data_IF_029118078268
#
_entry.id   IF_029118078268
#
_cell.length_a   1.000
_cell.length_b   1.000
_cell.length_c   1.000
_cell.angle_alpha   90.00
_cell.angle_beta   90.00
_cell.angle_gamma   90.00
#
_symmetry.space_group_name_H-M   'P 1'
#
loop_
_entity.id
_entity.type
_entity.pdbx_description
1 polymer ?
#
# COMPACT_ATOMS: atom_id res chain seq x y z
N UNK A 1 4.05 -29.80 -33.71
CA UNK A 1 4.45 -29.48 -31.81
C UNK A 1 3.67 -27.62 -31.61
N UNK A 2 2.90 -27.45 -30.87
CA UNK A 2 2.74 -26.72 -31.03
C UNK A 2 4.07 -25.85 -29.84
N UNK A 3 4.69 -25.46 -29.59
CA UNK A 3 5.85 -24.50 -29.19
C UNK A 3 4.67 -23.62 -27.84
N UNK A 4 4.90 -24.74 -26.78
CA UNK A 4 4.34 -23.92 -25.51
C UNK A 4 5.87 -22.51 -25.39
N UNK A 5 5.08 -21.53 -25.98
CA UNK A 5 5.98 -20.00 -25.25
C UNK A 5 6.08 -20.13 -23.93
N UNK A 6 7.27 -20.46 -23.54
CA UNK A 6 7.89 -20.26 -22.20
C UNK A 6 7.57 -18.33 -22.02
N UNK A 7 6.21 -18.60 -20.58
CA UNK A 7 5.96 -17.18 -20.16
C UNK A 7 7.33 -16.34 -19.64
N UNK A 8 7.16 -14.85 -20.47
CA UNK A 8 8.27 -13.92 -20.23
C UNK A 8 8.70 -13.93 -18.35
N UNK A 9 9.33 -13.84 -17.99
CA UNK A 9 9.78 -13.59 -16.82
C UNK A 9 8.94 -12.95 -15.70
N UNK A 10 8.64 -12.01 -16.79
CA UNK A 10 7.78 -10.49 -16.19
C UNK A 10 5.88 -10.79 -16.49
N UNK A 11 5.94 -12.09 -17.10
CA UNK A 11 4.51 -12.45 -17.15
C UNK A 11 3.59 -12.45 -15.73
N UNK A 12 2.35 -11.91 -15.96
CA UNK A 12 1.45 -12.22 -14.83
C UNK A 12 1.50 -13.19 -13.72
N UNK A 13 1.86 -14.49 -14.71
CA UNK A 13 1.86 -15.68 -14.43
C UNK A 13 2.92 -16.25 -13.67
N UNK A 14 4.13 -15.87 -14.28
CA UNK A 14 5.66 -16.03 -13.77
C UNK A 14 5.35 -15.63 -12.62
N UNK A 15 5.10 -14.18 -12.24
CA UNK A 15 5.28 -13.46 -11.35
C UNK A 15 4.55 -13.81 -9.78
N UNK A 16 3.27 -14.80 -10.15
CA UNK A 16 2.16 -14.96 -9.23
C UNK A 16 2.95 -16.15 -8.81
N UNK A 17 3.56 -16.82 -9.94
CA UNK A 17 3.89 -18.61 -9.29
C UNK A 17 5.49 -18.38 -8.46
N UNK A 18 6.25 -17.13 -8.98
CA UNK A 18 7.28 -16.76 -7.96
C UNK A 18 7.12 -16.90 -6.48
N UNK A 19 5.94 -15.34 -6.53
CA UNK A 19 5.08 -15.22 -4.94
C UNK A 19 4.75 -16.67 -4.26
N UNK A 20 3.81 -17.06 -5.58
CA UNK A 20 3.15 -18.21 -4.14
C UNK A 20 4.60 -19.17 -3.90
N UNK A 21 5.02 -19.76 -4.72
CA UNK A 21 6.54 -20.17 -3.79
C UNK A 21 7.16 -19.58 -2.86
N UNK A 22 7.16 -18.45 -2.99
CA UNK A 22 7.30 -17.53 -1.35
C UNK A 22 6.55 -17.33 -0.40
N UNK A 23 5.40 -18.13 -0.30
CA UNK A 23 4.44 -18.47 0.43
C UNK A 23 3.76 -17.51 0.73
N UNK A 24 3.49 -16.16 -0.89
CA UNK A 24 2.44 -15.04 -0.63
C UNK A 24 0.46 -16.02 -1.17
N UNK A 25 -0.07 -15.51 -0.08
CA UNK A 25 -1.36 -16.26 -0.20
C UNK A 25 -2.05 -15.45 -1.48
N UNK A 26 -2.26 -14.18 -1.52
CA UNK A 26 -2.61 -13.69 -2.39
C UNK A 26 -1.95 -13.03 -3.61
N UNK A 27 -1.05 -14.18 -3.77
CA UNK A 27 0.00 -14.09 -5.55
C UNK A 27 -0.33 -13.59 -6.47
N UNK A 28 -1.60 -13.82 -7.14
CA UNK A 28 -1.97 -13.45 -8.27
C UNK A 28 -2.26 -11.19 -7.64
N UNK A 29 -3.39 -11.51 -7.09
CA UNK A 29 -3.34 -9.52 -6.75
C UNK A 29 -1.83 -8.78 -6.34
N UNK A 30 -1.37 -9.88 -6.19
CA UNK A 30 -0.10 -9.37 -5.21
C UNK A 30 0.84 -8.81 -6.95
N UNK A 31 0.63 -9.99 -7.74
CA UNK A 31 1.65 -9.72 -9.07
C UNK A 31 1.04 -8.62 -10.07
N UNK A 32 -0.25 -8.75 -9.87
CA UNK A 32 -0.93 -7.30 -10.95
C UNK A 32 -0.89 -6.10 -9.93
N UNK A 33 -0.46 -5.49 -8.54
CA UNK A 33 -0.16 -4.68 -7.93
C UNK A 33 1.34 -4.23 -8.46
N UNK A 34 2.27 -5.67 -8.45
CA UNK A 34 3.57 -5.25 -8.43
C UNK A 34 3.76 -4.46 -9.78
N UNK A 35 3.27 -5.37 -11.21
CA UNK A 35 3.15 -5.56 -12.54
C UNK A 35 2.68 -3.81 -12.97
N UNK A 36 1.69 -3.40 -12.58
CA UNK A 36 1.40 -2.04 -12.20
C UNK A 36 2.01 -0.98 -11.87
N UNK A 37 2.64 -1.19 -10.49
CA UNK A 37 3.71 -0.11 -10.08
C UNK A 37 4.92 -0.06 -10.84
N UNK A 38 5.48 -1.35 -11.69
CA UNK A 38 6.83 -1.24 -12.28
C UNK A 38 6.00 -0.83 -13.75
N UNK A 39 5.32 -0.55 -14.15
CA UNK A 39 4.76 0.30 -15.29
C UNK A 39 5.65 -0.07 -16.76
N UNK A 40 5.77 -1.65 -17.00
CA UNK A 40 6.08 -1.95 -18.01
C UNK A 40 7.88 -2.13 -17.84
N UNK A 41 8.33 -1.97 -16.88
CA UNK A 41 9.45 -2.43 -17.00
C UNK A 41 10.04 -3.43 -16.01
N UNK A 42 10.55 -4.55 -17.24
CA UNK A 42 10.90 -5.65 -16.72
C UNK A 42 12.01 -5.39 -15.38
N UNK A 43 12.38 -5.10 -15.80
CA UNK A 43 13.84 -5.29 -14.45
C UNK A 43 13.21 -4.46 -12.89
N UNK A 44 12.30 -3.32 -13.28
CA UNK A 44 11.87 -2.78 -11.96
C UNK A 44 10.59 -4.18 -11.55
N UNK A 45 10.21 -4.88 -12.32
CA UNK A 45 9.17 -6.24 -12.13
C UNK A 45 10.19 -7.23 -11.00
N UNK A 46 11.37 -7.49 -11.60
CA UNK A 46 12.40 -8.56 -10.90
C UNK A 46 12.64 -8.13 -9.22
N UNK A 47 13.06 -6.56 -9.45
CA UNK A 47 13.18 -5.68 -8.37
C UNK A 47 12.26 -6.03 -7.02
N UNK A 48 11.31 -5.71 -7.36
CA UNK A 48 9.55 -6.09 -6.34
C UNK A 48 9.70 -6.95 -5.88
N UNK A 49 9.49 -8.09 -6.95
CA UNK A 49 9.48 -9.31 -6.47
C UNK A 49 10.19 -10.39 -5.75
N UNK A 50 11.53 -9.79 -6.30
CA UNK A 50 12.75 -10.34 -5.14
C UNK A 50 12.63 -9.53 -3.70
N UNK A 51 12.11 -8.57 -3.82
CA UNK A 51 12.19 -7.93 -2.34
C UNK A 51 10.51 -8.45 -1.76
N UNK A 52 9.52 -8.55 -2.19
CA UNK A 52 8.67 -9.07 -1.92
C UNK A 52 8.97 -10.77 -1.47
N UNK A 53 9.19 -11.54 -2.41
CA UNK A 53 9.73 -13.00 -1.87
C UNK A 53 10.72 -13.36 -0.59
N UNK A 54 11.69 -12.13 -0.49
CA UNK A 54 12.64 -12.12 0.19
C UNK A 54 11.54 -11.87 1.93
N UNK A 55 10.08 -11.44 2.04
CA UNK A 55 9.35 -11.40 3.13
C UNK A 55 8.92 -9.74 3.06
N UNK A 56 9.19 -9.00 2.50
CA UNK A 56 9.22 -7.39 2.62
C UNK A 56 7.53 -7.45 2.26
N UNK A 57 6.92 -6.24 3.02
CA UNK A 57 5.67 -6.19 3.15
C UNK A 57 5.19 -5.51 1.35
N UNK A 58 3.73 -5.99 0.72
CA UNK A 58 3.77 -5.77 -0.44
C UNK A 58 4.03 -4.06 -0.56
N UNK A 59 3.53 -3.48 0.10
CA UNK A 59 3.31 -1.41 0.44
C UNK A 59 4.79 -0.95 0.11
N UNK A 60 5.28 -1.93 0.89
CA UNK A 60 6.88 -1.03 1.15
C UNK A 60 7.65 -1.04 -0.32
N UNK A 61 7.17 -2.43 -1.00
CA UNK A 61 7.98 -3.48 -2.44
C UNK A 61 7.33 -1.88 -3.18
N UNK A 62 5.97 -1.79 -3.45
CA UNK A 62 5.39 -0.78 -4.32
C UNK A 62 5.21 0.52 -3.93
N UNK A 63 5.80 0.50 -2.63
CA UNK A 63 5.79 2.26 -1.96
C UNK A 63 4.66 3.17 -1.80
N UNK A 64 3.55 1.99 -1.73
CA UNK A 64 2.23 3.13 -1.15
C UNK A 64 1.58 1.77 -0.33
N UNK A 65 0.19 2.35 0.20
CA UNK A 65 -0.57 1.51 0.82
C UNK A 65 -2.40 2.06 0.64
N UNK A 66 -3.11 1.04 0.76
CA UNK A 66 -4.24 2.13 0.18
C UNK A 66 -5.21 1.90 1.82
N UNK A 67 -5.40 2.84 1.97
CA UNK A 67 -6.09 3.89 3.09
C UNK A 67 -7.12 4.79 3.08
N UNK A 68 -8.46 4.33 3.68
CA UNK A 68 -9.91 5.36 3.33
C UNK A 68 -10.03 5.66 1.90
N UNK A 69 -10.17 4.54 1.08
CA UNK A 69 -9.88 4.58 -0.69
C UNK A 69 -8.73 5.35 -1.13
N UNK A 70 -7.95 5.95 -0.33
CA UNK A 70 -6.80 6.60 -1.11
C UNK A 70 -5.28 5.70 -0.95
N UNK A 71 -4.43 6.01 -1.90
CA UNK A 71 -3.36 5.96 -2.24
C UNK A 71 -2.45 6.59 -1.00
N UNK A 72 -1.84 5.66 -0.25
CA UNK A 72 -1.32 6.50 0.98
C UNK A 72 0.67 6.56 1.05
N UNK A 73 1.64 7.28 0.41
CA UNK A 73 2.64 7.17 0.73
C UNK A 73 3.77 6.17 1.95
N UNK A 74 4.37 5.36 1.89
CA UNK A 74 4.99 4.42 2.48
C UNK A 74 6.49 4.69 1.94
N UNK A 75 6.93 4.19 3.49
CA UNK A 75 8.96 4.23 3.19
C UNK A 75 9.62 3.10 3.92
N UNK A 76 10.47 2.86 3.35
CA UNK A 76 11.37 1.89 4.89
C UNK A 76 11.24 2.70 6.31
N UNK A 77 10.78 2.26 7.51
CA UNK A 77 10.76 2.78 8.53
C UNK A 77 9.54 3.58 8.98
N UNK A 78 8.67 3.29 8.15
CA UNK A 78 7.59 4.14 8.66
C UNK A 78 6.16 2.72 8.74
N UNK A 79 5.48 2.79 9.58
CA UNK A 79 4.34 1.95 9.96
C UNK A 79 3.40 2.17 8.85
N UNK A 80 2.94 0.58 7.97
CA UNK A 80 2.02 0.52 6.90
C UNK A 80 0.98 0.67 7.48
N UNK A 81 -0.36 1.67 7.17
CA UNK A 81 -1.25 2.03 7.50
C UNK A 81 -1.85 0.44 7.51
N UNK A 82 -2.94 -0.02 8.49
CA UNK A 82 -3.94 -1.31 8.86
C UNK A 82 -5.56 -0.50 8.34
N UNK A 83 -5.85 -1.28 7.59
CA UNK A 83 -7.44 -1.49 7.10
C UNK A 83 -8.40 -0.90 8.25
N UNK A 84 -7.78 -1.80 9.28
CA UNK A 84 -8.78 -2.05 10.87
C UNK A 84 -9.02 -0.13 11.26
N UNK A 85 -7.77 0.32 11.04
CA UNK A 85 -7.91 1.43 11.80
C UNK A 85 -8.69 2.60 10.35
N UNK A 86 -9.25 2.47 10.00
CA UNK A 86 -10.86 3.24 9.03
C UNK A 86 -11.55 3.25 10.24
N UNK A 87 -12.13 2.31 11.34
CA UNK A 87 -12.63 2.45 11.81
C UNK A 87 -12.69 3.57 13.28
N UNK A 88 -11.43 3.98 13.61
CA UNK A 88 -10.99 5.24 14.01
C UNK A 88 -11.42 6.43 12.91
N UNK A 89 -11.10 6.24 11.87
CA UNK A 89 -11.88 7.77 11.24
C UNK A 89 -13.24 7.60 11.17
N UNK A 90 -14.10 6.41 10.80
CA UNK A 90 -15.47 6.57 10.61
C UNK A 90 -16.33 7.03 12.28
N UNK A 91 -15.29 6.73 13.53
CA UNK A 91 -15.53 7.03 14.88
C UNK A 91 -15.30 8.51 15.39
N UNK A 92 -14.17 9.39 14.60
CA UNK A 92 -14.00 10.61 14.64
C UNK A 92 -14.93 11.27 14.27
N UNK A 93 -15.37 10.77 12.95
CA UNK A 93 -16.22 11.66 11.95
C UNK A 93 -17.29 11.84 12.94
N UNK A 94 -17.99 10.46 13.23
CA UNK A 94 -19.12 10.75 14.24
C UNK A 94 -19.18 11.34 15.30
N UNK A 95 -17.91 11.81 15.22
CA UNK A 95 -18.11 12.24 17.31
C UNK A 95 -18.11 13.64 16.93
N UNK A 96 -16.90 14.17 15.88
CA UNK A 96 -17.19 16.03 16.07
C UNK A 96 -17.12 15.97 14.40
N UNK A 97 -17.81 15.66 13.81
CA UNK A 97 -18.50 15.83 12.14
C UNK A 97 -18.49 17.15 12.11
N UNK A 98 -18.06 18.31 12.46
CA UNK A 98 -17.78 19.96 12.34
C UNK A 98 -16.12 20.07 12.67
N UNK A 99 -15.04 18.91 13.05
CA UNK A 99 -14.39 19.48 13.60
C UNK A 99 -13.68 20.50 12.51
N UNK A 100 -13.08 21.71 12.93
CA UNK A 100 -12.38 22.61 12.76
C UNK A 100 -10.70 22.62 12.21
N UNK A 101 -10.17 21.66 13.48
CA UNK A 101 -8.94 21.28 13.59
C UNK A 101 -8.85 19.82 14.40
N UNK A 102 -7.45 19.31 13.77
CA UNK A 102 -7.33 17.85 14.13
C UNK A 102 -5.72 17.40 14.04
N UNK A 103 -5.56 17.13 15.52
CA UNK A 103 -4.27 16.68 15.71
C UNK A 103 -4.09 15.36 15.09
N UNK A 104 -3.20 14.47 14.71
CA UNK A 104 -3.19 13.17 14.07
C UNK A 104 -1.71 13.08 15.23
N UNK A 105 -1.93 12.50 16.66
CA UNK A 105 -0.46 12.01 17.20
C UNK A 105 0.17 10.75 16.81
N UNK A 106 1.55 10.62 16.80
CA UNK A 106 2.26 9.01 16.18
C UNK A 106 1.68 8.55 14.86
N UNK A 107 1.50 9.94 13.51
CA UNK A 107 0.93 9.82 12.57
C UNK A 107 1.58 8.77 11.52
N UNK A 108 2.58 8.12 11.83
CA UNK A 108 3.51 7.52 10.92
C UNK A 108 3.42 7.68 9.28
N UNK A 109 2.39 7.45 8.45
CA UNK A 109 2.63 7.76 7.70
C UNK A 109 1.74 8.66 6.88
N UNK A 110 0.79 9.55 7.93
CA UNK A 110 -0.26 10.26 8.32
C UNK A 110 -1.57 9.97 7.25
N UNK A 111 -1.73 8.69 7.30
CA UNK A 111 -3.13 8.21 6.75
C UNK A 111 -4.05 8.57 7.37
N UNK A 112 -4.43 8.17 9.29
CA UNK A 112 -5.49 8.71 9.69
C UNK A 112 -5.60 10.24 9.33
N UNK A 113 -5.00 11.34 9.35
CA UNK A 113 -5.06 12.71 9.16
C UNK A 113 -5.23 13.07 7.93
N UNK A 114 -5.16 12.49 6.81
CA UNK A 114 -5.39 12.43 5.44
C UNK A 114 -6.55 12.36 5.27
N UNK A 115 -7.17 10.91 5.80
CA UNK A 115 -8.45 10.55 5.48
C UNK A 115 -9.67 11.16 6.51
N UNK A 116 -9.40 11.95 7.57
CA UNK A 116 -10.07 13.07 7.89
C UNK A 116 -10.10 14.21 7.65
N UNK A 117 -9.11 14.73 6.86
CA UNK A 117 -8.99 15.92 6.17
C UNK A 117 -9.95 15.87 5.08
N UNK A 118 -9.78 15.13 4.49
CA UNK A 118 -10.26 14.97 3.20
C UNK A 118 -11.94 14.76 3.09
N UNK A 119 -12.33 13.98 4.83
CA UNK A 119 -14.14 13.85 4.67
C UNK A 119 -14.47 15.44 5.28
N UNK A 120 -13.87 15.58 6.27
CA UNK A 120 -13.75 17.59 6.88
C UNK A 120 -13.70 18.65 6.01
N UNK A 121 -13.14 18.51 5.06
CA UNK A 121 -12.76 19.12 4.18
C UNK A 121 -11.76 20.68 4.42
N UNK A 122 -12.51 21.86 5.09
CA UNK A 122 -11.65 22.96 5.12
C UNK A 122 -11.18 22.47 7.36
N UNK A 123 -9.99 22.01 7.12
CA UNK A 123 -9.94 21.54 8.50
C UNK A 123 -8.38 22.13 8.38
N UNK A 124 -8.05 22.29 9.48
CA UNK A 124 -6.23 22.48 10.30
C UNK A 124 -6.02 21.39 10.34
N UNK A 125 -4.90 20.88 9.81
CA UNK A 125 -4.25 19.14 9.97
C UNK A 125 -2.87 19.71 10.26
N UNK A 126 -2.46 19.29 11.85
CA UNK A 126 -1.43 19.09 12.05
C UNK A 126 -1.04 17.62 12.40
N UNK A 127 0.02 16.79 11.59
CA UNK A 127 0.78 15.47 12.20
C UNK A 127 2.13 15.54 13.03
N UNK A 128 1.80 14.38 13.80
CA UNK A 128 3.24 14.61 13.98
C UNK A 128 3.69 13.39 14.96
N UNK A 129 4.89 13.09 14.09
CA UNK A 129 5.44 11.56 14.87
C UNK A 129 7.32 12.17 15.45
N UNK A 130 7.71 11.10 16.25
CA UNK A 130 8.93 11.29 16.45
C UNK A 130 10.21 10.88 15.72
N UNK A 131 9.66 10.32 14.81
CA UNK A 131 10.62 10.16 13.53
C UNK A 131 10.99 11.29 12.37
#
# INVERSE_FOLDING_TARGET
>A
MPHRSDPSPSSRDAVAATLRAAGCVFAEDEADMILAAADGDPGAVDRMVTRRAAGLPLELVVGWAEFGGRRILVEPGVFVPRRRTEFLVEQALALAPDASAVVDLCCGSGAVGAALAAALGAVDLHAADVD
#
